data_IF_026354163713
#
_entry.id   IF_026354163713
#
_cell.length_a   1.000
_cell.length_b   1.000
_cell.length_c   1.000
_cell.angle_alpha   90.00
_cell.angle_beta   90.00
_cell.angle_gamma   90.00
#
_symmetry.space_group_name_H-M   'P 1'
#
loop_
_entity.id
_entity.type
_entity.pdbx_description
1 polymer ?
#
# COMPACT_ATOMS: atom_id res chain seq x y z
N UNK A 1 -6.32 0.92 -26.02
CA UNK A 1 -5.32 -0.76 -25.24
C UNK A 1 -6.19 -1.50 -26.00
N UNK A 2 -5.74 -2.37 -27.08
CA UNK A 2 -6.92 -3.75 -27.56
C UNK A 2 -5.61 -4.53 -27.84
N UNK A 3 -5.31 -5.38 -26.25
CA UNK A 3 -4.67 -6.48 -26.76
C UNK A 3 -4.94 -7.50 -25.66
N UNK A 4 -5.24 -8.52 -26.30
CA UNK A 4 -5.53 -9.67 -24.92
C UNK A 4 -4.15 -10.22 -24.47
N UNK A 5 -4.59 -10.35 -23.04
CA UNK A 5 -3.16 -11.20 -22.26
C UNK A 5 -3.10 -12.71 -22.68
N UNK A 6 -2.02 -13.30 -23.03
CA UNK A 6 -1.95 -14.69 -23.25
C UNK A 6 -2.66 -15.59 -22.18
N UNK A 7 -3.20 -17.06 -23.17
CA UNK A 7 -3.78 -17.78 -22.29
C UNK A 7 -2.75 -18.40 -21.50
N UNK A 8 -3.33 -18.64 -20.01
CA UNK A 8 -2.32 -19.03 -18.44
C UNK A 8 -3.66 -20.39 -18.54
N UNK A 9 -2.86 -21.73 -18.66
CA UNK A 9 -3.40 -22.77 -18.03
C UNK A 9 -3.37 -22.78 -16.87
N UNK A 10 -4.71 -22.66 -16.66
CA UNK A 10 -5.18 -23.04 -14.64
C UNK A 10 -4.83 -23.88 -14.04
N UNK A 11 -5.51 -24.92 -14.27
CA UNK A 11 -5.36 -26.68 -13.86
C UNK A 11 -5.90 -27.51 -14.34
N UNK A 12 -5.24 -29.03 -14.70
CA UNK A 12 -5.62 -29.58 -15.28
C UNK A 12 -6.38 -30.51 -13.95
N UNK A 13 -7.92 -31.56 -14.67
CA UNK A 13 -8.62 -32.22 -13.53
C UNK A 13 -8.32 -33.41 -14.36
N UNK A 14 -7.61 -34.64 -13.39
CA UNK A 14 -7.80 -35.61 -14.37
C UNK A 14 -8.82 -36.65 -14.77
N UNK A 15 -9.60 -36.33 -13.59
CA UNK A 15 -11.56 -36.99 -13.76
C UNK A 15 -12.27 -36.11 -12.42
N UNK A 16 -13.75 -35.71 -13.04
CA UNK A 16 -14.76 -35.80 -12.28
C UNK A 16 -15.65 -36.73 -12.06
N UNK A 17 -15.69 -37.17 -10.88
CA UNK A 17 -16.87 -38.09 -11.18
C UNK A 17 -18.65 -37.55 -10.97
N UNK A 18 -19.42 -38.15 -11.73
CA UNK A 18 -21.27 -37.94 -11.85
C UNK A 18 -21.36 -37.27 -10.42
N UNK A 19 -21.98 -36.33 -10.70
CA UNK A 19 -22.22 -35.31 -9.64
C UNK A 19 -21.38 -34.50 -8.94
N UNK A 20 -20.25 -34.36 -9.03
CA UNK A 20 -19.23 -33.99 -8.24
C UNK A 20 -19.04 -32.39 -8.87
N UNK A 21 -18.73 -31.31 -8.35
CA UNK A 21 -18.32 -30.23 -8.67
C UNK A 21 -17.16 -29.75 -8.56
N UNK A 22 -16.69 -29.20 -8.49
CA UNK A 22 -15.12 -28.69 -9.14
C UNK A 22 -14.81 -27.19 -9.13
N UNK A 23 -14.35 -26.54 -8.46
CA UNK A 23 -14.06 -24.85 -8.06
C UNK A 23 -12.77 -24.89 -8.29
N UNK A 24 -12.52 -23.88 -9.17
CA UNK A 24 -11.26 -23.54 -10.39
C UNK A 24 -10.95 -21.78 -9.95
N UNK A 25 -10.27 -21.36 -9.42
CA UNK A 25 -9.64 -20.31 -8.86
C UNK A 25 -8.39 -20.16 -10.24
N UNK A 26 -8.86 -18.52 -11.11
CA UNK A 26 -7.48 -18.27 -12.06
C UNK A 26 -7.00 -17.19 -11.68
N UNK A 27 -5.42 -17.23 -12.46
CA UNK A 27 -4.77 -15.99 -11.80
C UNK A 27 -4.54 -15.70 -12.93
N UNK A 28 -5.10 -14.94 -14.34
CA UNK A 28 -4.10 -14.34 -15.23
C UNK A 28 -2.92 -13.46 -15.16
N UNK A 29 -2.44 -13.78 -15.92
CA UNK A 29 -0.83 -13.15 -15.58
C UNK A 29 -1.22 -11.35 -16.54
N UNK A 30 -1.27 -10.45 -16.36
CA UNK A 30 -1.34 -9.08 -17.15
C UNK A 30 0.05 -8.79 -17.66
N UNK A 31 0.18 -8.21 -18.58
CA UNK A 31 1.86 -7.92 -19.09
C UNK A 31 1.88 -6.78 -18.07
N UNK A 32 3.27 -6.53 -18.08
CA UNK A 32 3.86 -5.44 -17.06
C UNK A 32 3.43 -3.65 -16.95
N UNK A 33 2.85 -3.30 -18.15
CA UNK A 33 2.03 -2.36 -18.57
C UNK A 33 0.73 -1.99 -17.95
N UNK A 34 0.44 -2.95 -17.63
CA UNK A 34 -1.03 -2.87 -16.62
C UNK A 34 -1.22 -1.84 -15.83
N UNK A 35 -0.03 -1.48 -15.46
CA UNK A 35 0.31 -0.43 -13.93
C UNK A 35 0.25 1.27 -14.78
N UNK A 36 0.32 0.93 -16.11
CA UNK A 36 -0.47 2.43 -16.39
C UNK A 36 -1.48 2.57 -17.02
N UNK A 37 -2.41 2.12 -16.57
CA UNK A 37 -4.23 1.74 -16.66
C UNK A 37 -4.45 2.80 -15.25
N UNK A 38 -5.21 4.54 -15.55
CA UNK A 38 -5.27 4.97 -15.11
C UNK A 38 -6.59 5.46 -14.72
N UNK A 39 -7.91 4.68 -15.31
CA UNK A 39 -9.23 4.89 -15.76
C UNK A 39 -9.59 3.79 -15.26
N UNK A 40 -10.74 3.27 -14.90
CA UNK A 40 -11.68 1.90 -14.97
C UNK A 40 -12.17 1.90 -15.91
N UNK A 41 -12.57 0.61 -16.82
CA UNK A 41 -13.10 0.63 -18.15
C UNK A 41 -13.59 -1.02 -17.70
N UNK A 42 -14.45 -1.15 -18.51
CA UNK A 42 -15.60 -2.47 -18.39
C UNK A 42 -14.49 -3.23 -19.58
N UNK A 43 -14.45 -4.76 -19.46
CA UNK A 43 -13.28 -5.15 -20.10
C UNK A 43 -14.54 -6.73 -20.19
N UNK A 44 -13.51 -7.40 -20.79
CA UNK A 44 -14.35 -8.69 -21.45
C UNK A 44 -12.94 -10.11 -20.86
N UNK A 45 -13.65 -11.15 -20.65
CA UNK A 45 -12.31 -12.13 -20.40
C UNK A 45 -13.08 -13.35 -20.87
N UNK A 46 -12.82 -14.28 -21.36
CA UNK A 46 -12.58 -15.67 -21.72
C UNK A 46 -11.66 -16.91 -20.84
N UNK A 47 -13.17 -17.79 -20.84
CA UNK A 47 -12.42 -19.22 -20.26
C UNK A 47 -12.93 -20.24 -21.18
N UNK A 48 -11.48 -20.88 -21.43
CA UNK A 48 -11.89 -22.25 -22.93
C UNK A 48 -11.49 -23.38 -21.33
N UNK A 49 -12.30 -24.34 -21.37
CA UNK A 49 -12.35 -26.06 -21.13
C UNK A 49 -12.49 -27.03 -21.87
N UNK A 50 -11.33 -27.81 -21.85
CA UNK A 50 -11.51 -29.02 -23.00
C UNK A 50 -11.45 -30.07 -21.44
N UNK A 51 -12.66 -30.92 -22.00
CA UNK A 51 -12.60 -31.92 -21.82
C UNK A 51 -13.35 -32.84 -22.31
N UNK A 52 -12.53 -34.28 -22.20
CA UNK A 52 -13.04 -35.79 -23.14
C UNK A 52 -12.70 -34.79 -25.40
N UNK A 53 -11.94 -34.62 -25.09
CA UNK A 53 -11.91 -33.93 -26.68
C UNK A 53 -12.60 -32.81 -27.38
N UNK A 54 -13.20 -32.18 -26.61
CA UNK A 54 -14.18 -31.28 -26.49
C UNK A 54 -13.55 -29.97 -25.95
N UNK A 55 -14.03 -28.58 -26.57
CA UNK A 55 -13.24 -27.56 -26.38
C UNK A 55 -14.68 -26.52 -26.01
N UNK A 56 -14.84 -26.07 -24.83
CA UNK A 56 -16.36 -25.26 -24.67
C UNK A 56 -15.47 -24.01 -24.45
N UNK A 57 -15.85 -22.72 -24.59
CA UNK A 57 -15.28 -21.67 -24.65
C UNK A 57 -16.81 -20.63 -23.74
N UNK A 58 -16.46 -19.79 -22.95
CA UNK A 58 -17.18 -18.91 -22.42
C UNK A 58 -16.49 -17.44 -22.06
N UNK A 59 -17.46 -16.50 -22.73
CA UNK A 59 -17.02 -15.01 -22.35
C UNK A 59 -18.07 -14.98 -21.03
N UNK A 60 -17.34 -13.76 -20.51
CA UNK A 60 -17.49 -12.93 -19.34
C UNK A 60 -16.89 -11.63 -19.18
N UNK A 61 -18.00 -10.43 -19.11
CA UNK A 61 -17.40 -8.77 -18.45
C UNK A 61 -17.35 -8.37 -17.31
N UNK A 62 -16.32 -8.49 -17.25
CA UNK A 62 -16.12 -6.94 -15.43
C UNK A 62 -15.80 -5.48 -15.73
N UNK A 63 -15.56 -5.23 -14.51
CA UNK A 63 -15.49 -3.86 -14.39
C UNK A 63 -13.44 -4.02 -13.71
N UNK A 64 -12.82 -3.54 -14.51
CA UNK A 64 -11.30 -3.57 -14.06
C UNK A 64 -11.17 -2.01 -13.76
N UNK A 65 -10.63 -2.24 -12.37
CA UNK A 65 -10.23 -0.67 -11.88
C UNK A 65 -8.83 0.00 -12.28
N UNK A 66 -8.52 1.06 -12.07
CA UNK A 66 -7.57 2.31 -12.50
C UNK A 66 -6.66 1.53 -11.15
N UNK A 67 -5.42 1.86 -11.45
CA UNK A 67 -4.13 1.44 -10.68
C UNK A 67 -4.47 1.90 -9.26
N UNK A 68 -4.73 3.29 -9.57
CA UNK A 68 -5.34 3.70 -7.99
C UNK A 68 -6.19 3.32 -6.91
N UNK A 69 -7.37 2.50 -7.61
CA UNK A 69 -8.61 2.12 -6.98
C UNK A 69 -8.41 0.90 -6.09
N UNK A 70 -8.16 0.68 -4.99
CA UNK A 70 -7.74 0.15 -3.46
C UNK A 70 -8.91 -0.39 -4.00
N UNK A 71 -9.95 -1.63 -4.07
CA UNK A 71 -11.13 -2.35 -4.05
C UNK A 71 -10.59 -3.21 -2.14
N UNK A 72 -11.21 -2.64 -1.40
CA UNK A 72 -11.51 -3.12 -0.05
C UNK A 72 -11.69 -4.98 0.42
N UNK A 73 -12.65 -4.60 -0.42
CA UNK A 73 -13.27 -6.46 -0.31
C UNK A 73 -13.58 -7.25 -2.04
N UNK A 74 -13.29 -8.73 -1.99
CA UNK A 74 -14.28 -8.91 -3.34
C UNK A 74 -15.11 -9.86 -2.92
N UNK A 75 -15.61 -9.67 -1.90
CA UNK A 75 -17.05 -10.51 -1.00
C UNK A 75 -18.16 -9.37 -1.22
N UNK A 76 -19.28 -10.18 -2.08
CA UNK A 76 -20.48 -9.20 -2.26
C UNK A 76 -20.79 -8.75 -1.29
N UNK A 77 -21.66 -7.65 -1.05
CA UNK A 77 -22.00 -6.69 -0.18
C UNK A 77 -23.07 -7.72 0.51
N UNK A 78 -23.60 -8.44 0.38
CA UNK A 78 -24.64 -9.13 1.17
C UNK A 78 -24.40 -10.60 1.66
N UNK A 79 -22.96 -10.73 1.40
CA UNK A 79 -21.97 -11.80 1.71
C UNK A 79 -21.28 -11.16 2.93
N UNK A 80 -20.69 -10.15 3.40
CA UNK A 80 -20.17 -9.50 4.25
C UNK A 80 -20.54 -9.79 5.75
N UNK A 81 -20.34 -10.34 6.93
CA UNK A 81 -20.81 -10.69 8.05
C UNK A 81 -19.83 -10.07 9.39
N UNK A 82 -18.74 -9.73 9.00
CA UNK A 82 -17.69 -9.55 9.74
C UNK A 82 -16.64 -8.32 9.03
N UNK A 83 -15.72 -7.48 10.01
CA UNK A 83 -14.93 -6.60 9.80
C UNK A 83 -14.08 -7.02 8.93
N UNK A 84 -13.70 -8.13 8.64
CA UNK A 84 -12.20 -9.17 8.22
C UNK A 84 -13.07 -9.31 6.82
N UNK A 85 -14.13 -9.69 6.65
CA UNK A 85 -14.79 -9.55 5.21
C UNK A 85 -15.26 -8.18 4.41
N UNK A 86 -15.49 -7.30 4.94
CA UNK A 86 -15.01 -5.91 4.36
C UNK A 86 -13.90 -5.65 3.82
N UNK A 87 -12.78 -5.81 4.63
CA UNK A 87 -11.47 -5.77 4.45
C UNK A 87 -10.53 -6.61 4.13
N UNK A 88 -10.93 -7.65 3.36
CA UNK A 88 -10.14 -9.07 3.26
C UNK A 88 -9.32 -8.40 2.27
N UNK A 89 -8.92 -7.35 1.14
CA UNK A 89 -8.14 -7.21 0.47
C UNK A 89 -6.90 -6.39 1.17
N UNK A 90 -7.21 -6.03 2.57
CA UNK A 90 -6.02 -5.25 3.52
C UNK A 90 -4.70 -5.96 3.05
N UNK A 91 -4.58 -7.34 2.87
CA UNK A 91 -3.31 -8.34 2.57
C UNK A 91 -2.59 -8.01 1.45
N UNK A 92 -2.95 -7.03 0.66
CA UNK A 92 -2.94 -6.35 -0.99
C UNK A 92 -2.25 -5.23 -0.87
N UNK A 93 -2.17 -4.43 0.40
CA UNK A 93 -1.55 -2.86 0.44
C UNK A 93 0.09 -2.93 -0.19
N UNK A 94 0.78 -3.91 0.21
CA UNK A 94 2.06 -4.03 -0.02
C UNK A 94 2.22 -3.88 -1.95
N UNK A 95 1.39 -4.16 -2.30
CA UNK A 95 1.46 -3.98 -4.15
C UNK A 95 2.07 -2.04 -4.78
N UNK A 96 1.25 -1.19 -3.94
CA UNK A 96 0.93 0.01 -3.54
C UNK A 96 2.65 0.67 -2.99
N UNK A 97 3.37 -0.29 -2.25
CA UNK A 97 4.60 -0.26 -1.57
C UNK A 97 5.92 -0.47 -2.44
N UNK A 98 6.38 1.10 -3.34
CA UNK A 98 7.01 0.87 -4.67
C UNK A 98 8.58 1.03 -3.94
N UNK A 99 9.20 0.44 -3.40
CA UNK A 99 10.88 0.78 -2.59
C UNK A 99 11.77 1.05 -3.95
N UNK A 100 11.01 0.44 -5.17
CA UNK A 100 12.32 0.58 -6.52
C UNK A 100 11.98 1.31 -7.46
N UNK A 101 10.58 1.82 -7.20
CA UNK A 101 10.48 3.01 -7.87
C UNK A 101 11.47 4.33 -8.04
N UNK A 102 12.24 4.76 -9.37
CA UNK A 102 13.29 5.63 -9.19
C UNK A 102 12.52 6.98 -8.68
N UNK A 103 11.82 7.51 -8.71
CA UNK A 103 11.05 8.64 -7.69
C UNK A 103 11.23 8.55 -6.35
N UNK A 104 10.67 7.86 -5.58
CA UNK A 104 11.03 7.18 -4.45
C UNK A 104 12.41 7.32 -3.85
N UNK A 105 13.48 6.45 -4.93
CA UNK A 105 14.61 6.50 -4.73
C UNK A 105 15.30 7.80 -4.32
N UNK A 106 14.81 8.10 -5.38
CA UNK A 106 15.81 9.54 -5.66
C UNK A 106 15.26 10.62 -4.39
N UNK A 107 14.15 10.42 -3.92
CA UNK A 107 13.60 11.16 -3.06
C UNK A 107 14.09 10.84 -1.84
N UNK A 108 14.50 9.54 -1.52
CA UNK A 108 14.99 8.92 -0.78
C UNK A 108 16.48 9.36 0.00
N UNK A 109 17.14 9.38 -1.30
CA UNK A 109 18.49 9.97 -1.21
C UNK A 109 18.47 11.19 -0.89
N UNK A 110 17.60 11.90 -1.34
CA UNK A 110 17.69 13.48 -1.09
C UNK A 110 17.13 13.63 0.48
N UNK A 111 16.40 13.11 1.06
CA UNK A 111 16.01 12.61 2.57
C UNK A 111 17.55 12.57 3.59
N UNK A 112 17.88 11.44 2.84
CA UNK A 112 19.16 11.00 3.78
C UNK A 112 20.43 12.38 3.53
N UNK A 113 20.52 12.82 2.27
CA UNK A 113 21.94 13.97 2.44
C UNK A 113 21.30 15.00 2.79
N UNK A 114 19.96 15.98 2.81
CA UNK A 114 19.80 17.00 3.33
C UNK A 114 19.37 16.66 4.99
N UNK A 115 18.36 15.83 5.25
CA UNK A 115 17.81 15.82 6.57
C UNK A 115 18.23 14.98 7.38
N UNK A 116 19.54 13.94 6.70
CA UNK A 116 20.44 13.10 7.74
C UNK A 116 21.73 13.53 7.71
N UNK A 117 22.36 14.46 6.99
CA UNK A 117 23.59 15.07 6.07
C UNK A 117 24.58 13.74 6.56
N UNK A 118 23.60 12.97 5.43
CA UNK A 118 24.50 11.43 4.77
C UNK A 118 24.90 10.15 5.96
N UNK A 119 24.31 10.23 6.76
CA UNK A 119 24.18 8.99 7.08
C UNK A 119 23.21 8.23 7.25
N UNK A 120 23.75 6.99 6.50
CA UNK A 120 22.61 5.48 6.45
C UNK A 120 21.72 4.42 7.09
N UNK A 121 20.39 4.87 7.77
CA UNK A 121 20.28 4.08 8.49
C UNK A 121 20.50 2.32 8.07
N UNK A 122 20.06 1.85 6.96
CA UNK A 122 19.94 0.59 6.44
C UNK A 122 21.18 -0.57 6.59
N UNK A 123 22.56 0.35 6.99
CA UNK A 123 24.13 -0.41 6.78
C UNK A 123 24.43 -0.67 8.48
N UNK A 124 24.06 0.06 9.46
CA UNK A 124 24.12 -0.17 10.93
C UNK A 124 23.50 -1.01 11.24
N UNK A 125 22.38 -1.50 11.13
CA UNK A 125 21.02 -2.18 11.56
C UNK A 125 21.30 -2.01 13.14
N UNK A 126 21.15 -0.25 13.53
CA UNK A 126 21.06 0.06 14.75
C UNK A 126 19.56 0.41 14.92
N UNK A 127 19.14 0.21 15.96
CA UNK A 127 17.93 1.18 16.32
C UNK A 127 17.54 2.28 16.39
N UNK A 128 18.66 2.93 16.70
CA UNK A 128 18.94 4.19 17.48
C UNK A 128 18.68 4.90 15.81
N UNK A 129 19.54 4.38 14.72
CA UNK A 129 19.74 5.28 13.57
C UNK A 129 18.26 4.69 12.89
N UNK A 130 17.69 3.42 12.54
CA UNK A 130 16.41 3.48 12.17
C UNK A 130 15.44 4.21 12.54
N UNK A 131 15.30 4.72 14.34
CA UNK A 131 14.59 5.56 14.66
C UNK A 131 14.42 6.85 14.38
N UNK A 132 15.65 6.86 13.85
CA UNK A 132 16.44 8.14 13.81
C UNK A 132 15.75 8.92 12.14
N UNK A 133 16.19 7.89 11.51
CA UNK A 133 15.62 7.36 10.02
C UNK A 133 14.50 7.83 9.89
N UNK A 134 13.56 7.13 10.20
CA UNK A 134 12.12 7.11 10.49
C UNK A 134 11.23 8.87 10.73
N UNK A 135 12.33 9.10 12.06
CA UNK A 135 11.93 10.66 12.42
C UNK A 135 12.24 11.67 11.25
N UNK A 136 13.59 11.11 10.62
CA UNK A 136 14.02 12.44 9.42
C UNK A 136 13.13 12.26 7.87
N UNK A 137 12.45 10.96 7.55
CA UNK A 137 11.18 10.94 6.69
C UNK A 137 10.01 11.80 6.86
N UNK A 138 9.76 11.75 8.32
CA UNK A 138 8.77 12.87 8.83
C UNK A 138 9.19 13.88 9.02
N UNK A 139 10.10 14.24 9.01
CA UNK A 139 10.46 15.96 8.90
C UNK A 139 10.78 16.64 7.31
N UNK A 140 11.34 14.94 6.77
CA UNK A 140 11.10 15.57 5.35
C UNK A 140 9.96 15.89 4.89
N UNK A 141 9.12 15.18 4.92
CA UNK A 141 7.68 15.78 5.03
C UNK A 141 6.80 16.79 5.66
N UNK A 142 7.07 17.36 6.48
CA UNK A 142 7.00 18.15 7.09
C UNK A 142 7.70 19.61 6.70
N UNK A 143 8.92 19.12 6.62
CA UNK A 143 10.07 20.88 5.95
C UNK A 143 9.44 21.02 4.62
N UNK A 144 9.33 19.91 3.21
CA UNK A 144 8.58 20.19 2.42
C UNK A 144 6.92 20.77 2.39
N UNK A 145 5.93 21.32 3.38
CA UNK A 145 5.21 21.41 3.56
C UNK A 145 4.12 20.45 2.83
N UNK A 146 3.95 19.32 3.23
CA UNK A 146 3.35 18.45 2.61
C UNK A 146 2.43 18.33 3.58
N UNK A 147 0.74 17.94 2.61
CA UNK A 147 -0.58 18.44 3.81
C UNK A 147 -0.92 17.03 3.81
N UNK A 148 -1.55 16.85 5.03
CA UNK A 148 -2.65 15.70 5.50
C UNK A 148 -3.80 16.02 4.55
N UNK A 149 -4.48 15.51 3.88
CA UNK A 149 -5.91 15.52 3.41
C UNK A 149 -6.60 14.71 4.12
N UNK A 150 -7.33 15.26 4.69
CA UNK A 150 -8.59 14.08 5.58
C UNK A 150 -9.55 14.07 4.69
N UNK A 151 -10.05 13.83 3.61
CA UNK A 151 -10.51 13.80 2.31
C UNK A 151 -11.64 12.59 2.77
N UNK A 152 -12.97 12.43 3.93
CA UNK A 152 -13.16 11.60 3.96
C UNK A 152 -13.81 9.72 2.95
N UNK A 153 -13.19 8.96 3.09
CA UNK A 153 -13.10 8.33 2.36
C UNK A 153 -12.72 6.35 2.92
N UNK A 154 -12.35 6.50 4.40
CA UNK A 154 -12.51 5.16 4.90
C UNK A 154 -13.52 4.51 5.88
N UNK A 155 -14.10 3.77 5.51
CA UNK A 155 -15.43 3.17 6.01
C UNK A 155 -15.24 3.44 7.42
N UNK A 156 -15.84 4.11 7.92
CA UNK A 156 -15.84 3.51 9.77
C UNK A 156 -17.09 2.98 10.31
N UNK A 157 -17.72 2.54 9.77
CA UNK A 157 -18.94 1.73 10.06
C UNK A 157 -19.28 0.45 8.91
N UNK A 158 -19.69 -0.67 9.41
CA UNK A 158 -20.05 -1.39 8.12
C UNK A 158 -21.76 -0.59 7.95
N UNK A 159 -21.74 -1.06 6.61
CA UNK A 159 -23.21 -0.72 5.67
C UNK A 159 -22.86 1.05 4.75
N UNK A 160 -22.02 1.19 5.22
CA UNK A 160 -21.36 2.22 4.16
C UNK A 160 -21.33 1.61 2.70
N UNK A 161 -22.24 1.11 1.94
CA UNK A 161 -21.80 0.43 0.72
C UNK A 161 -21.65 1.22 -0.14
N UNK A 162 -21.23 2.42 -0.13
CA UNK A 162 -21.05 3.61 -1.57
C UNK A 162 -19.24 3.56 -1.77
N UNK A 163 -18.37 2.87 -0.97
CA UNK A 163 -17.30 2.90 -1.19
C UNK A 163 -16.27 2.02 -0.91
N UNK A 164 -16.63 0.39 -1.36
CA UNK A 164 -15.54 -0.44 -1.25
C UNK A 164 -13.99 -0.21 -1.91
N UNK A 165 -14.49 0.94 -2.59
CA UNK A 165 -12.93 1.50 -3.19
C UNK A 165 -12.73 2.57 -2.97
N UNK A 166 -11.72 2.64 -2.62
CA UNK A 166 -10.69 3.47 -2.26
C UNK A 166 -9.40 4.79 -2.93
N UNK A 167 -9.44 5.39 -3.54
CA UNK A 167 -8.56 6.14 -4.61
C UNK A 167 -7.16 5.83 -3.92
N UNK A 168 -6.08 5.41 -3.92
CA UNK A 168 -5.26 5.77 -3.07
C UNK A 168 -3.95 6.33 -4.30
N UNK A 169 -3.34 7.36 -4.31
CA UNK A 169 -2.31 7.47 -5.07
C UNK A 169 -1.04 6.95 -4.06
N UNK A 170 -0.31 6.72 -5.17
CA UNK A 170 1.00 6.03 -5.30
C UNK A 170 2.33 6.70 -4.73
N UNK A 171 3.25 6.45 -4.07
CA UNK A 171 4.00 6.93 -3.17
C UNK A 171 5.07 8.47 -4.03
N UNK A 172 5.02 8.01 -5.42
CA UNK A 172 5.57 9.14 -6.66
C UNK A 172 4.58 10.34 -6.67
N UNK A 173 2.95 9.93 -6.44
CA UNK A 173 1.86 10.60 -6.40
C UNK A 173 1.49 11.93 -5.42
N UNK A 174 2.22 10.81 -4.48
CA UNK A 174 2.31 11.35 -2.98
C UNK A 174 3.05 12.94 -2.71
N UNK A 175 4.43 12.38 -2.80
CA UNK A 175 5.55 13.24 -3.38
C UNK A 175 5.31 14.44 -3.63
N UNK A 176 5.27 13.69 -5.26
CA UNK A 176 5.09 15.42 -6.31
C UNK A 176 3.78 15.99 -6.30
N UNK A 177 3.01 15.22 -5.61
CA UNK A 177 1.42 16.20 -5.14
C UNK A 177 1.74 17.08 -3.98
N UNK A 178 2.33 16.89 -2.96
CA UNK A 178 3.03 17.44 -1.62
C UNK A 178 1.39 17.21 -0.67
N UNK A 179 0.37 15.86 -0.83
CA UNK A 179 -0.44 15.92 0.00
C UNK A 179 -0.90 13.82 0.19
N UNK A 180 -1.26 13.45 1.10
CA UNK A 180 -1.44 12.53 1.60
C UNK A 180 -2.59 12.29 2.40
N UNK A 181 -3.28 11.13 1.83
CA UNK A 181 -4.15 10.69 3.35
C UNK A 181 -3.29 9.71 4.09
N UNK A 182 -3.98 8.65 5.44
CA UNK A 182 -3.31 7.96 6.27
C UNK A 182 -2.47 6.83 5.63
N UNK A 183 -3.28 6.34 4.90
CA UNK A 183 -2.98 5.20 3.99
C UNK A 183 -1.51 4.90 2.90
N UNK A 184 -1.79 6.39 2.36
CA UNK A 184 -0.82 6.66 1.67
C UNK A 184 0.38 7.36 1.91
N UNK A 185 0.15 7.77 3.14
CA UNK A 185 1.60 8.10 3.80
C UNK A 185 2.14 7.17 4.50
N UNK A 186 1.92 6.53 5.04
CA UNK A 186 1.95 4.94 5.11
C UNK A 186 3.14 4.52 4.42
N UNK A 187 2.01 4.02 3.03
CA UNK A 187 2.44 3.75 1.87
C UNK A 187 3.89 3.93 1.72
N UNK A 188 3.75 5.33 1.63
CA UNK A 188 5.12 6.08 1.11
C UNK A 188 6.16 5.83 2.64
N UNK A 189 6.06 5.93 3.34
CA UNK A 189 7.16 5.28 4.41
C UNK A 189 7.18 4.12 4.69
N UNK A 190 6.46 3.42 4.24
CA UNK A 190 7.20 1.76 4.43
C UNK A 190 7.77 1.81 3.00
N UNK A 191 7.64 2.13 1.44
CA UNK A 191 8.17 2.36 0.55
C UNK A 191 9.98 2.76 0.64
N UNK A 192 10.04 3.45 1.22
CA UNK A 192 11.32 4.21 1.54
C UNK A 192 12.31 3.29 2.91
N UNK A 193 11.45 3.53 3.71
CA UNK A 193 12.00 2.11 4.60
C UNK A 193 12.47 0.86 4.17
N UNK A 194 11.73 0.57 3.23
CA UNK A 194 12.53 -0.71 2.44
C UNK A 194 13.20 -0.45 1.17
N UNK A 195 13.36 1.07 0.54
CA UNK A 195 14.20 0.79 -0.33
C UNK A 195 15.79 1.26 1.19
N UNK A 196 15.82 1.77 1.93
CA UNK A 196 16.42 1.43 2.67
C UNK A 196 17.25 0.29 3.37
N UNK A 197 16.33 -1.09 3.30
CA UNK A 197 16.76 -2.27 3.64
C UNK A 197 16.30 -2.33 4.98
N UNK A 198 15.48 -1.76 5.95
CA UNK A 198 14.67 -1.89 6.65
C UNK A 198 13.36 -2.40 6.73
N UNK A 199 12.48 -3.34 7.49
CA UNK A 199 11.38 -4.36 7.24
C UNK A 199 10.46 -3.48 7.77
N UNK A 200 9.77 -2.47 7.15
CA UNK A 200 8.68 -2.03 6.91
C UNK A 200 7.14 -2.43 7.87
N UNK A 201 6.47 -1.73 8.37
CA UNK A 201 5.12 -2.22 8.98
C UNK A 201 4.42 -1.12 8.57
N UNK A 202 3.26 -1.34 8.25
CA UNK A 202 2.04 -0.70 8.16
C UNK A 202 0.97 -1.01 9.60
N UNK A 203 0.71 -0.41 10.35
CA UNK A 203 -0.60 -0.56 11.47
C UNK A 203 -1.80 -0.09 11.08
N UNK A 204 -2.74 -1.03 11.07
CA UNK A 204 -4.41 -0.56 10.28
C UNK A 204 -5.09 -0.51 11.53
N UNK A 205 -5.54 0.30 12.12
CA UNK A 205 -6.67 0.47 13.28
C UNK A 205 -7.88 0.46 12.56
N UNK A 206 -8.95 0.66 13.14
CA UNK A 206 -10.65 1.26 12.78
C UNK A 206 -10.08 2.63 12.49
N UNK A 207 -10.21 3.26 11.07
CA UNK A 207 -10.48 4.80 10.26
C UNK A 207 -9.02 5.11 10.14
N UNK A 208 -7.63 4.61 10.72
CA UNK A 208 -6.37 4.95 10.49
C UNK A 208 -5.40 4.26 10.29
N UNK A 209 -4.65 4.30 9.65
CA UNK A 209 -3.34 4.22 9.22
C UNK A 209 -1.79 4.43 9.64
N UNK A 210 -0.83 4.02 10.06
CA UNK A 210 0.44 4.58 10.51
C UNK A 210 1.30 3.91 10.19
N UNK A 211 2.90 4.48 9.88
CA UNK A 211 3.96 3.54 9.38
C UNK A 211 4.56 3.37 10.71
N UNK A 212 5.85 2.12 10.25
CA UNK A 212 6.55 2.16 11.07
C UNK A 212 7.68 0.79 10.49
N UNK A 213 8.51 0.32 11.45
CA UNK A 213 9.20 -0.99 11.41
C UNK A 213 9.48 -2.10 12.35
N UNK A 214 9.76 -3.17 11.84
CA UNK A 214 10.54 -4.13 12.57
C UNK A 214 11.63 -4.31 12.72
N UNK A 215 12.39 -4.44 14.01
CA UNK A 215 13.69 -5.07 14.20
C UNK A 215 14.16 -5.48 15.38
N UNK A 216 14.99 -6.42 15.16
CA UNK A 216 15.75 -7.57 16.62
C UNK A 216 13.92 -7.74 17.47
N UNK A 217 12.81 -8.19 16.64
CA UNK A 217 11.64 -8.74 17.49
C UNK A 217 11.50 -7.83 17.59
N UNK A 218 11.28 -6.24 17.93
CA UNK A 218 10.52 -5.11 18.46
C UNK A 218 9.98 -4.09 17.56
N UNK A 219 8.75 -3.62 17.28
CA UNK A 219 8.25 -2.60 16.44
C UNK A 219 8.01 -1.21 17.08
N UNK A 220 8.22 -0.65 16.11
CA UNK A 220 8.17 1.04 16.42
C UNK A 220 7.26 1.43 15.68
N UNK A 221 6.75 2.61 15.53
CA UNK A 221 5.24 3.22 15.18
C UNK A 221 5.80 4.60 14.91
N UNK A 222 5.32 5.52 14.37
CA UNK A 222 5.16 6.78 14.30
C UNK A 222 4.08 7.36 13.52
N UNK A 223 3.03 8.20 14.00
CA UNK A 223 2.53 9.16 13.67
C UNK A 223 2.77 10.15 12.48
N UNK A 224 2.24 9.54 11.13
CA UNK A 224 2.75 10.70 10.27
C UNK A 224 1.38 11.63 9.25
N UNK A 225 0.47 11.49 10.18
CA UNK A 225 -0.40 12.48 9.74
C UNK A 225 -0.31 13.98 10.45
N UNK A 226 0.42 13.86 11.53
CA UNK A 226 0.45 15.40 12.05
C UNK A 226 1.52 16.11 11.73
N UNK A 227 1.90 16.26 10.36
CA UNK A 227 2.78 17.08 9.35
C UNK A 227 1.86 18.28 8.67
N UNK A 228 0.77 18.56 9.27
CA UNK A 228 -0.66 19.86 9.15
C UNK A 228 -1.67 19.67 8.13
N UNK A 229 -2.04 20.32 7.71
CA UNK A 229 -3.77 20.63 6.74
C UNK A 229 -4.85 20.35 6.96
N UNK A 230 -6.09 20.96 6.69
CA UNK A 230 -7.73 20.66 6.97
C UNK A 230 -7.56 20.17 7.72
N UNK A 231 -8.19 21.11 8.80
CA UNK A 231 -8.92 19.82 10.33
C UNK A 231 -7.88 19.23 11.25
N UNK A 232 -6.79 19.57 10.68
CA UNK A 232 -5.76 19.05 11.61
C UNK A 232 -4.93 20.03 12.97
N UNK A 233 -5.47 20.34 13.96
CA UNK A 233 -5.04 21.35 14.63
C UNK A 233 -3.48 21.96 15.18
N UNK A 234 -2.98 21.15 14.42
CA UNK A 234 -1.47 22.10 14.13
C UNK A 234 -0.40 20.82 13.71
N UNK A 235 0.66 21.38 13.50
CA UNK A 235 1.94 20.57 13.07
C UNK A 235 2.77 19.97 14.43
N UNK A 236 2.96 18.67 14.52
CA UNK A 236 4.01 18.00 15.66
C UNK A 236 5.20 17.80 15.31
N UNK A 237 6.55 18.41 15.89
CA UNK A 237 7.68 17.73 16.10
C UNK A 237 7.68 16.20 15.32
N UNK A 238 8.89 15.90 15.21
CA UNK A 238 9.48 14.65 14.96
C UNK A 238 9.24 13.79 15.82
N UNK A 239 9.98 13.98 17.10
CA UNK A 239 9.86 13.34 18.68
C UNK A 239 8.40 13.40 19.52
N UNK A 240 7.39 14.21 18.86
CA UNK A 240 6.00 14.03 19.58
C UNK A 240 5.06 13.07 18.48
N UNK A 241 5.52 13.33 17.32
CA UNK A 241 5.14 12.25 16.31
C UNK A 241 5.63 10.56 16.56
N UNK A 242 6.41 10.28 17.11
CA UNK A 242 7.00 9.44 17.36
C UNK A 242 6.80 8.84 18.54
N UNK A 243 6.42 9.62 19.96
CA UNK A 243 5.55 9.11 20.90
C UNK A 243 4.53 9.08 20.88
N UNK A 244 3.94 9.69 19.62
CA UNK A 244 2.24 9.48 19.68
C UNK A 244 2.20 7.89 18.81
N UNK A 245 2.98 7.83 18.38
CA UNK A 245 2.79 6.54 17.31
C UNK A 245 3.36 5.19 17.84
N UNK A 246 4.29 5.41 19.13
CA UNK A 246 4.58 4.62 20.35
C UNK A 246 3.63 4.00 20.98
N UNK A 247 2.58 5.16 21.31
CA UNK A 247 1.91 5.18 22.44
C UNK A 247 0.41 4.40 21.59
N UNK A 248 -0.08 4.60 20.41
CA UNK A 248 -0.61 3.75 19.29
C UNK A 248 -0.31 2.67 19.57
N UNK A 249 0.96 2.24 19.00
CA UNK A 249 1.12 0.95 18.80
C UNK A 249 1.22 0.07 20.10
N UNK A 250 1.25 0.66 21.26
CA UNK A 250 1.05 0.05 22.47
C UNK A 250 -0.69 -0.12 22.28
N UNK A 251 -0.85 0.48 22.41
CA UNK A 251 -2.45 0.54 22.53
C UNK A 251 -3.22 -0.62 21.20
N UNK A 252 -2.42 -0.84 19.82
CA UNK A 252 -2.67 -1.58 19.46
C UNK A 252 -2.42 -3.10 19.32
N UNK A 253 -1.26 -3.50 20.43
CA UNK A 253 -0.84 -4.28 20.92
C UNK A 253 -1.79 -5.36 21.64
N UNK A 254 -2.34 -4.04 22.34
CA UNK A 254 -3.32 -4.78 23.51
C UNK A 254 -4.70 -5.24 22.83
N UNK A 255 -5.04 -4.61 21.99
CA UNK A 255 -5.90 -4.84 21.09
C UNK A 255 -6.18 -6.00 20.21
N UNK A 256 -4.83 -6.15 19.47
CA UNK A 256 -4.31 -7.07 18.78
C UNK A 256 -4.20 -8.45 19.73
N UNK A 257 -3.52 -8.24 20.77
CA UNK A 257 -3.66 -9.44 22.04
C UNK A 257 -5.11 -9.85 22.55
N UNK A 258 -6.33 -8.95 22.66
CA UNK A 258 -7.44 -9.23 22.98
C UNK A 258 -7.95 -10.40 21.82
N UNK A 259 -7.63 -10.38 20.42
CA UNK A 259 -8.34 -10.74 19.51
C UNK A 259 -9.22 -10.03 18.58
N UNK A 260 -8.78 -8.80 18.73
CA UNK A 260 -9.65 -7.74 17.76
C UNK A 260 -8.92 -7.51 16.30
N UNK A 261 -10.02 -8.41 15.73
CA UNK A 261 -9.79 -8.63 14.22
C UNK A 261 -10.05 -7.23 12.99
N UNK A 262 -9.99 -5.79 14.15
CA UNK A 262 -9.56 -4.90 13.36
C UNK A 262 -8.26 -4.15 13.31
N UNK A 263 -7.69 -4.91 14.20
CA UNK A 263 -6.31 -4.06 14.19
C UNK A 263 -5.14 -5.52 13.55
N UNK A 264 -4.56 -4.94 12.28
CA UNK A 264 -4.16 -5.37 11.50
C UNK A 264 -2.68 -5.00 11.04
N UNK A 265 -1.34 -5.50 11.56
CA UNK A 265 0.10 -5.53 10.66
C UNK A 265 -0.22 -6.24 9.39
N UNK A 266 0.47 -4.91 8.80
CA UNK A 266 0.61 -5.24 7.75
C UNK A 266 2.78 -5.22 7.57
N UNK A 267 3.13 -6.41 8.06
CA UNK A 267 4.44 -6.85 6.97
C UNK A 267 4.33 -7.39 5.88
N UNK A 268 4.91 -5.83 5.27
CA UNK A 268 5.57 -5.28 3.80
C UNK A 268 6.35 -6.87 3.54
N UNK A 269 7.46 -7.05 3.76
CA UNK A 269 8.16 -7.93 3.52
C UNK A 269 7.81 -9.53 3.54
N UNK A 270 7.29 -9.64 4.58
CA UNK A 270 6.53 -10.94 4.96
C UNK A 270 5.63 -11.36 3.48
N UNK A 271 4.85 -10.52 3.11
CA UNK A 271 3.51 -10.69 2.08
C UNK A 271 4.34 -10.32 0.64
N UNK A 272 5.08 -9.69 0.64
CA UNK A 272 5.99 -9.94 -0.86
C UNK A 272 6.57 -11.28 -0.94
N UNK A 273 7.35 -11.45 0.04
CA UNK A 273 7.23 -12.86 0.11
C UNK A 273 6.17 -13.90 0.08
N UNK A 274 5.33 -13.94 0.11
CA UNK A 274 4.09 -15.03 -0.13
C UNK A 274 3.43 -14.49 -1.45
N UNK A 275 3.65 -13.93 -2.01
CA UNK A 275 3.61 -13.29 -3.41
C UNK A 275 2.88 -12.01 -3.77
N UNK A 276 2.30 -11.10 -2.92
CA UNK A 276 2.37 -9.53 -2.92
C UNK A 276 3.06 -8.66 -3.50
N UNK A 277 3.01 -8.89 -4.95
CA UNK A 277 4.58 -7.88 -5.36
C UNK A 277 3.92 -6.39 -5.94
N UNK A 278 4.96 -5.78 -5.01
CA UNK A 278 4.83 -4.39 -5.60
C UNK A 278 4.95 -3.71 -6.93
N UNK A 279 4.37 -2.99 -7.41
CA UNK A 279 4.43 -2.76 -8.80
C UNK A 279 5.63 -2.16 -9.24
N UNK A 280 6.10 -2.53 -10.46
CA UNK A 280 7.69 -1.78 -11.26
C UNK A 280 6.89 -0.66 -12.02
N UNK A 281 7.34 0.42 -11.60
CA UNK A 281 7.04 1.78 -12.48
C UNK A 281 8.45 1.97 -12.72
N UNK A 282 8.16 2.63 -14.54
CA UNK A 282 9.46 3.58 -15.52
C UNK A 282 9.69 4.81 -14.38
N UNK A 283 11.04 5.33 -14.69
CA UNK A 283 11.36 6.73 -14.51
C UNK A 283 10.62 7.88 -15.12
N UNK A 284 10.62 8.62 -14.94
CA UNK A 284 9.78 9.99 -15.20
C UNK A 284 10.42 11.27 -14.69
N UNK A 285 10.86 11.75 -15.84
CA UNK A 285 11.79 13.20 -15.63
C UNK A 285 11.10 14.57 -14.89
N UNK A 286 9.69 14.20 -15.57
CA UNK A 286 8.88 15.62 -14.70
C UNK A 286 8.45 15.57 -13.29
N UNK A 287 8.59 13.95 -13.01
CA UNK A 287 8.15 13.76 -11.32
C UNK A 287 9.31 13.86 -10.81
N UNK A 288 10.40 13.92 -11.59
CA UNK A 288 12.41 14.36 -11.01
C UNK A 288 11.96 15.76 -10.52
N UNK A 289 11.44 16.51 -11.52
CA UNK A 289 11.69 18.05 -11.14
C UNK A 289 10.43 18.19 -10.34
N UNK A 290 9.75 18.02 -10.11
CA UNK A 290 8.80 17.80 -9.44
C UNK A 290 9.43 18.11 -7.92
N UNK A 291 10.33 16.53 -7.67
CA UNK A 291 10.70 16.54 -6.31
C UNK A 291 12.04 17.68 -6.11
N UNK A 292 12.64 17.79 -6.85
CA UNK A 292 13.80 18.95 -7.05
C UNK A 292 13.34 20.17 -6.91
N UNK A 293 12.56 20.72 -7.20
CA UNK A 293 11.32 21.73 -6.74
C UNK A 293 11.58 21.76 -5.18
N UNK A 294 11.27 20.28 -4.44
CA UNK A 294 10.93 20.76 -2.98
C UNK A 294 12.28 20.32 -2.27
N UNK A 295 13.31 19.94 -2.53
CA UNK A 295 14.52 19.84 -2.54
C UNK A 295 15.24 20.79 -1.51
N UNK A 296 14.81 22.49 -1.88
CA UNK A 296 15.22 23.68 -1.28
C UNK A 296 14.83 23.29 0.23
N UNK A 297 13.38 23.13 -0.18
CA UNK A 297 13.04 23.48 1.86
C UNK A 297 13.34 22.16 2.77
N UNK A 298 14.12 20.90 2.39
CA UNK A 298 14.63 19.86 2.95
C UNK A 298 15.29 20.57 4.22
N UNK A 299 16.29 21.71 3.71
CA UNK A 299 17.32 22.13 4.36
C UNK A 299 17.43 23.01 5.50
N UNK A 300 15.96 23.53 5.84
CA UNK A 300 15.19 24.45 6.66
C UNK A 300 15.06 23.45 8.14
#
# INVERSE_FOLDING_TARGET
MGSYIDWTDVKEIPAILPGQKVVVTAYPRFKPDIVDKKTSSKETGEIKIVAGGKERKENFSFEMKSVNDFVYSGIPADEQASYSDVFDNMALIPCYVTPNDPIVKYYTANIQEKVLKGETAGVTRDVKEAVRFLMGIYEATRRSGMVYSSTGGVPAKIGDVSSLVQNIRLPREVITGNTGLCIELSILYASILQNTGLDPIIYLIPGHAYPGFRMNGQYYALESTAIGGEGIGGTASAEQALDKGMKQLAEFMKAAQMGDERYKIIDVNELIKNGVQAMELKDDNFLRQKVDAMVPNLNR
#
